data_IF_074180093764
#
_entry.id   IF_074180093764
#
_cell.length_a   1.000
_cell.length_b   1.000
_cell.length_c   1.000
_cell.angle_alpha   90.00
_cell.angle_beta   90.00
_cell.angle_gamma   90.00
#
_symmetry.space_group_name_H-M   'P 1'
#
loop_
_entity.id
_entity.type
_entity.pdbx_description
1 polymer ?
#
# COMPACT_ATOMS: atom_id res chain seq x y z
N UNK A 1 -22.09 -0.52 16.94
CA UNK A 1 -21.28 -1.91 16.84
C UNK A 1 -20.37 -1.99 15.32
N UNK A 2 -20.99 -1.48 14.15
CA UNK A 2 -20.49 -1.29 12.60
C UNK A 2 -19.08 -0.53 12.86
N UNK A 3 -19.28 0.57 13.86
CA UNK A 3 -18.00 1.61 13.12
C UNK A 3 -16.83 0.88 14.33
N UNK A 4 -16.91 0.05 14.99
CA UNK A 4 -15.38 -0.31 16.02
C UNK A 4 -14.77 -1.21 15.10
N UNK A 5 -15.90 -2.53 14.34
CA UNK A 5 -15.37 -3.59 13.48
C UNK A 5 -14.41 -3.01 12.12
N UNK A 6 -15.03 -1.95 11.55
CA UNK A 6 -14.58 -1.20 10.63
C UNK A 6 -12.95 -0.35 11.23
N UNK A 7 -12.63 0.08 12.51
CA UNK A 7 -11.48 0.43 13.06
C UNK A 7 -10.90 -0.48 13.14
N UNK A 8 -10.98 -1.32 13.48
CA UNK A 8 -10.16 -2.86 13.88
C UNK A 8 -10.03 -3.55 12.65
N UNK A 9 -10.68 -3.27 11.74
CA UNK A 9 -9.89 -3.73 10.63
C UNK A 9 -8.98 -2.66 9.99
N UNK A 10 -9.41 -1.22 9.57
CA UNK A 10 -8.31 -0.64 9.18
C UNK A 10 -7.00 -0.48 10.41
N UNK A 11 -7.03 -0.84 11.24
CA UNK A 11 -6.13 -0.67 12.46
C UNK A 11 -5.15 -2.22 11.67
N UNK A 12 -5.80 -3.03 11.18
CA UNK A 12 -4.92 -4.61 11.74
C UNK A 12 -4.33 -4.40 9.79
N UNK A 13 -5.37 -3.56 8.84
CA UNK A 13 -4.32 -3.58 7.25
C UNK A 13 -3.51 -1.90 7.83
N UNK A 14 -3.37 -1.24 8.24
CA UNK A 14 -2.32 -0.56 8.51
C UNK A 14 -0.86 -1.04 9.51
N UNK A 15 -1.09 -1.93 10.02
CA UNK A 15 -0.20 -3.32 10.36
C UNK A 15 0.21 -3.34 9.64
N UNK A 16 -0.10 -4.66 8.76
CA UNK A 16 -0.04 -5.16 7.69
C UNK A 16 0.90 -4.76 6.89
N UNK A 17 0.18 -3.85 6.86
CA UNK A 17 0.97 -2.71 5.43
C UNK A 17 2.24 -2.10 5.60
N UNK A 18 1.89 -1.35 7.03
CA UNK A 18 3.58 -0.63 7.73
C UNK A 18 4.85 -2.08 8.27
N UNK A 19 4.60 -3.20 8.46
CA UNK A 19 5.24 -4.42 8.09
C UNK A 19 5.48 -4.72 7.29
N UNK A 20 5.19 -4.44 5.50
CA UNK A 20 5.53 -4.66 4.90
C UNK A 20 6.57 -4.09 3.93
N UNK A 21 6.73 -2.74 4.45
CA UNK A 21 8.03 -1.92 4.23
C UNK A 21 9.26 -2.34 4.84
N UNK A 22 9.01 -3.24 5.86
CA UNK A 22 10.47 -3.73 6.47
C UNK A 22 10.32 -5.22 5.80
N UNK A 23 9.36 -5.81 5.37
CA UNK A 23 9.38 -6.83 4.57
C UNK A 23 10.23 -7.33 3.23
N UNK A 24 9.60 -6.26 2.52
CA UNK A 24 10.40 -5.51 1.20
C UNK A 24 11.51 -5.22 1.21
N UNK A 25 11.98 -4.65 2.21
CA UNK A 25 14.02 -4.06 2.45
C UNK A 25 14.51 -5.49 3.01
N UNK A 26 13.85 -6.34 3.50
CA UNK A 26 14.70 -7.77 3.51
C UNK A 26 15.00 -8.54 2.44
N UNK A 27 13.38 -8.45 1.94
CA UNK A 27 13.32 -9.56 0.65
C UNK A 27 14.38 -9.28 -0.89
N UNK A 28 14.35 -7.46 -1.07
CA UNK A 28 14.77 -6.69 -2.58
C UNK A 28 16.47 -6.85 -1.98
N UNK A 29 16.54 -7.65 -0.94
CA UNK A 29 18.53 -7.87 -0.88
C UNK A 29 18.52 -9.06 -1.85
N UNK A 30 17.61 -10.18 -2.09
CA UNK A 30 17.94 -11.38 -2.67
C UNK A 30 17.23 -11.23 -3.81
N UNK A 31 15.66 -10.86 -4.03
CA UNK A 31 15.22 -10.74 -4.88
C UNK A 31 14.52 -9.45 -5.67
N UNK A 32 14.69 -9.15 -7.34
CA UNK A 32 14.81 -8.37 -7.48
C UNK A 32 12.53 -7.78 -7.88
N UNK A 33 12.54 -7.07 -7.81
CA UNK A 33 11.38 -6.38 -8.11
C UNK A 33 9.87 -6.43 -8.57
N UNK A 34 10.33 -7.15 -9.78
CA UNK A 34 9.58 -8.01 -10.55
C UNK A 34 9.52 -9.08 -10.02
N UNK A 35 10.15 -9.96 -9.62
CA UNK A 35 10.27 -11.17 -9.13
C UNK A 35 9.55 -11.73 -7.07
N UNK A 36 9.57 -10.28 -6.89
CA UNK A 36 8.56 -9.88 -5.63
C UNK A 36 7.71 -10.11 -5.55
N UNK A 37 7.29 -8.75 -6.45
CA UNK A 37 5.98 -8.59 -6.64
C UNK A 37 5.24 -9.64 -7.48
N UNK A 38 5.38 -10.61 -7.94
CA UNK A 38 5.44 -11.59 -8.78
C UNK A 38 4.96 -13.04 -7.72
N UNK A 39 5.90 -12.99 -7.01
CA UNK A 39 5.69 -14.24 -6.49
C UNK A 39 4.57 -13.85 -5.11
N UNK A 40 4.44 -12.45 -4.06
CA UNK A 40 3.58 -12.37 -3.47
C UNK A 40 1.80 -12.24 -3.88
N UNK A 41 1.81 -11.86 -5.33
CA UNK A 41 0.32 -11.75 -6.08
C UNK A 41 0.09 -13.33 -6.18
N UNK A 42 1.27 -14.23 -7.11
CA UNK A 42 1.02 -15.49 -6.79
C UNK A 42 0.79 -16.24 -5.82
N UNK A 43 0.74 -16.10 -4.10
CA UNK A 43 0.96 -16.53 -3.11
C UNK A 43 -0.59 -16.22 -2.54
N UNK A 44 -0.73 -14.98 -3.01
CA UNK A 44 -2.19 -14.18 -2.95
C UNK A 44 -3.54 -14.38 -3.92
N UNK A 45 -3.26 -15.11 -4.58
CA UNK A 45 -4.06 -15.36 -5.78
C UNK A 45 -4.78 -16.66 -5.58
N UNK A 46 -3.56 -17.63 -4.54
CA UNK A 46 -4.13 -18.92 -3.97
C UNK A 46 -5.43 -18.99 -3.42
N UNK A 47 -5.59 -17.73 -2.32
CA UNK A 47 -6.43 -17.54 -1.71
C UNK A 47 -7.78 -17.23 -2.12
N UNK A 48 -7.08 -15.62 -3.10
CA UNK A 48 -8.41 -15.05 -3.67
C UNK A 48 -9.32 -15.62 -4.71
N UNK A 49 -8.61 -16.85 -5.62
CA UNK A 49 -9.10 -17.62 -6.41
C UNK A 49 -10.14 -18.70 -5.73
N UNK A 50 -9.29 -19.62 -4.85
CA UNK A 50 -10.45 -20.38 -4.19
C UNK A 50 -11.87 -19.13 -3.26
N UNK A 51 -11.49 -18.02 -2.88
CA UNK A 51 -12.94 -17.13 -2.51
C UNK A 51 -14.05 -16.96 -3.81
N UNK A 52 -13.57 -16.59 -4.84
CA UNK A 52 -13.83 -16.29 -6.50
C UNK A 52 -14.56 -17.96 -6.70
N UNK A 53 -13.76 -19.25 -6.53
CA UNK A 53 -14.45 -20.30 -7.01
C UNK A 53 -15.44 -20.65 -5.64
N UNK A 54 -15.79 -19.87 -4.51
CA UNK A 54 -16.78 -20.46 -3.65
C UNK A 54 -18.09 -19.41 -4.18
N UNK A 55 -17.43 -18.34 -4.09
CA UNK A 55 -18.45 -16.88 -4.46
C UNK A 55 -19.41 -17.32 -5.99
N UNK A 56 -18.40 -17.89 -6.97
CA UNK A 56 -19.01 -17.87 -8.29
C UNK A 56 -19.48 -17.02 -8.85
N UNK A 57 -18.94 -15.79 -8.27
CA UNK A 57 -18.73 -13.87 -8.80
C UNK A 57 -18.02 -13.93 -9.82
N UNK A 58 -19.17 -13.63 -11.34
CA UNK A 58 -17.46 -13.24 -12.56
C UNK A 58 -18.38 -11.84 -12.93
N UNK A 59 -17.03 -11.26 -13.34
CA UNK A 59 -17.78 -9.85 -13.84
C UNK A 59 -17.95 -9.46 -14.94
N UNK A 60 -19.06 -8.67 -15.59
CA UNK A 60 -19.57 -8.60 -16.86
C UNK A 60 -18.19 -8.35 -17.83
N UNK A 61 -18.43 -8.81 -18.93
CA UNK A 61 -16.98 -8.90 -19.71
C UNK A 61 -17.06 -7.51 -20.44
N UNK A 62 -17.85 -6.91 -20.61
CA UNK A 62 -17.64 -5.28 -20.77
C UNK A 62 -16.67 -4.52 -19.93
N UNK A 63 -16.36 -5.00 -18.58
CA UNK A 63 -15.55 -4.06 -17.31
C UNK A 63 -14.47 -5.22 -17.46
N UNK A 64 -14.42 -6.29 -18.20
CA UNK A 64 -13.10 -6.70 -17.78
C UNK A 64 -11.67 -5.76 -18.15
N UNK A 65 -11.64 -4.90 -18.72
CA UNK A 65 -11.05 -3.89 -19.56
C UNK A 65 -10.39 -3.02 -18.21
N UNK A 66 -11.36 -2.20 -17.73
CA UNK A 66 -11.61 -1.97 -16.36
C UNK A 66 -10.92 -2.05 -15.15
N UNK A 67 -11.48 -3.25 -14.70
CA UNK A 67 -11.00 -4.14 -13.65
C UNK A 67 -9.46 -4.35 -13.97
N UNK A 68 -8.93 -5.10 -15.06
CA UNK A 68 -7.64 -5.15 -15.59
C UNK A 68 -6.93 -3.77 -15.30
N UNK A 69 -7.19 -2.65 -15.65
CA UNK A 69 -6.68 -1.36 -15.64
C UNK A 69 -6.62 -0.62 -14.10
N UNK A 70 -7.77 -1.22 -13.07
CA UNK A 70 -7.48 -1.13 -12.00
C UNK A 70 -6.42 -2.11 -11.15
N UNK A 71 -6.08 -3.25 -11.47
CA UNK A 71 -5.42 -4.26 -11.16
C UNK A 71 -4.45 -3.69 -12.12
N UNK A 72 -3.95 -3.29 -12.94
CA UNK A 72 -2.61 -3.06 -13.54
C UNK A 72 -1.69 -1.47 -13.28
N UNK A 73 -2.89 -0.49 -13.11
CA UNK A 73 -2.16 0.99 -12.57
C UNK A 73 -2.35 0.46 -11.24
N UNK A 74 -3.05 0.11 -10.67
CA UNK A 74 -3.08 0.46 -9.46
C UNK A 74 -2.51 -0.58 -8.36
N UNK A 75 -2.05 -1.88 -8.75
CA UNK A 75 -1.65 -3.39 -8.17
C UNK A 75 -0.43 -3.48 -8.45
N UNK A 76 -0.14 -3.28 -10.01
CA UNK A 76 1.01 -3.97 -10.40
C UNK A 76 2.16 -2.83 -10.51
N UNK A 77 1.54 -1.86 -10.88
CA UNK A 77 2.45 -0.85 -11.05
C UNK A 77 3.09 0.07 -9.85
N UNK A 78 1.74 -0.07 -8.71
CA UNK A 78 2.29 0.37 -7.30
C UNK A 78 3.34 -0.55 -6.97
N UNK A 79 3.48 -1.99 -7.01
CA UNK A 79 4.00 -3.10 -6.18
C UNK A 79 5.48 -2.85 -6.59
N UNK A 80 5.66 -2.88 -8.50
CA UNK A 80 6.92 -2.95 -8.93
C UNK A 80 7.34 -1.84 -8.25
N UNK A 81 6.92 -0.68 -8.71
CA UNK A 81 7.96 0.94 -8.37
C UNK A 81 8.12 0.97 -6.69
N UNK A 82 7.44 0.47 -6.08
CA UNK A 82 7.62 0.54 -4.58
C UNK A 82 9.38 -0.36 -4.27
N UNK A 83 8.69 -2.04 -4.69
CA UNK A 83 9.99 -2.83 -4.27
C UNK A 83 11.05 -1.95 -5.27
N UNK A 84 11.32 -1.50 -6.36
CA UNK A 84 12.23 -1.14 -7.29
C UNK A 84 12.66 0.47 -6.33
N UNK A 85 11.83 1.01 -5.65
CA UNK A 85 12.10 2.29 -4.88
C UNK A 85 13.46 2.00 -3.48
N UNK A 86 12.32 0.76 -3.18
CA UNK A 86 13.23 0.12 -1.75
C UNK A 86 14.41 -0.49 -1.76
N UNK A 87 14.80 -0.42 -3.21
CA UNK A 87 16.01 -1.04 -3.41
C UNK A 87 17.44 0.13 -3.48
N UNK A 88 16.88 1.14 -3.58
CA UNK A 88 17.67 2.60 -3.49
C UNK A 88 17.30 3.64 -2.49
N UNK A 89 16.52 3.20 -2.08
CA UNK A 89 16.25 4.13 -0.37
C UNK A 89 15.93 3.79 0.59
N UNK A 90 15.02 3.71 1.44
CA UNK A 90 15.09 3.71 3.27
C UNK A 90 13.48 3.16 3.12
N UNK A 91 13.12 2.12 3.30
CA UNK A 91 11.78 1.65 3.91
C UNK A 91 11.00 3.11 4.83
N UNK A 92 12.11 4.13 5.47
CA UNK A 92 11.06 5.24 6.32
C UNK A 92 10.59 5.60 4.93
N UNK A 93 11.75 6.57 3.91
CA UNK A 93 11.61 7.69 3.27
C UNK A 93 10.56 6.63 1.99
N UNK A 94 10.36 5.60 1.34
CA UNK A 94 9.69 5.03 0.89
C UNK A 94 8.20 4.94 1.37
N UNK A 95 7.87 4.99 2.83
CA UNK A 95 6.94 4.96 3.22
C UNK A 95 6.22 6.58 3.68
N UNK A 96 7.24 7.59 3.68
CA UNK A 96 7.10 8.82 3.80
C UNK A 96 5.99 9.33 1.95
N UNK A 97 6.62 8.61 1.07
CA UNK A 97 6.30 9.32 -0.08
C UNK A 97 5.27 8.48 -0.43
N UNK A 98 5.15 7.52 -0.11
CA UNK A 98 3.87 6.62 0.08
C UNK A 98 2.47 7.46 0.76
N UNK A 99 2.74 7.78 2.23
CA UNK A 99 2.05 8.48 3.08
C UNK A 99 1.74 9.97 2.31
N UNK A 100 1.79 10.56 1.19
CA UNK A 100 1.14 11.72 0.52
C UNK A 100 -0.06 11.18 -0.48
N UNK A 101 -0.32 9.86 -0.85
CA UNK A 101 -1.16 9.33 -1.62
C UNK A 101 -2.53 9.60 -0.74
N UNK A 102 -2.65 9.50 0.24
CA UNK A 102 -4.25 9.95 1.16
C UNK A 102 -4.61 11.45 0.59
N UNK A 103 -3.39 12.24 0.80
CA UNK A 103 -3.46 14.21 0.06
C UNK A 103 -3.81 14.14 -1.08
N UNK A 104 -3.35 13.45 -2.27
CA UNK A 104 -3.73 13.13 -3.99
C UNK A 104 -5.17 12.42 -3.94
N UNK A 105 -5.21 11.56 -2.95
CA UNK A 105 -7.08 10.96 -2.98
C UNK A 105 -8.10 12.03 -2.08
N UNK A 106 -7.62 12.71 -1.61
CA UNK A 106 -8.49 13.85 -0.99
C UNK A 106 -8.55 14.52 -2.51
N UNK A 107 -7.87 15.11 -3.10
CA UNK A 107 -8.59 15.88 -4.34
C UNK A 107 -9.28 15.33 -5.19
N UNK A 108 -8.60 13.95 -5.79
CA UNK A 108 -9.51 13.29 -6.64
C UNK A 108 -10.49 12.61 -6.08
N UNK A 109 -11.46 12.40 -4.79
CA UNK A 109 -12.25 12.27 -4.86
C UNK A 109 -13.08 13.03 -4.84
N UNK A 110 -12.89 13.95 -4.88
CA UNK A 110 -13.66 15.47 -4.68
C UNK A 110 -14.48 15.61 -6.33
N UNK A 111 -13.07 15.42 -7.04
CA UNK A 111 -13.44 15.89 -8.53
C UNK A 111 -13.93 14.02 -9.75
N UNK A 112 -13.76 13.45 -9.02
CA UNK A 112 -14.17 11.77 -9.77
C UNK A 112 -15.24 10.92 -8.71
N UNK A 113 -15.56 11.20 -7.36
CA UNK A 113 -16.10 10.72 -6.71
C UNK A 113 -17.41 11.50 -5.85
N UNK A 114 -17.44 13.26 -6.45
CA UNK A 114 -17.92 14.22 -6.12
C UNK A 114 -18.08 14.37 -4.43
N UNK A 115 -17.01 13.74 -3.73
CA UNK A 115 -16.86 13.68 -2.48
C UNK A 115 -16.71 15.33 -1.61
N UNK A 116 -17.49 15.73 -0.88
CA UNK A 116 -17.71 17.16 -0.34
C UNK A 116 -16.04 17.28 0.36
N UNK A 117 -15.67 18.83 -0.57
CA UNK A 117 -14.40 19.49 -0.11
C UNK A 117 -15.29 19.60 2.03
N UNK A 118 -14.42 19.27 2.56
CA UNK A 118 -14.24 19.54 4.17
C UNK A 118 -13.01 19.94 4.02
N UNK A 119 -12.62 21.41 5.19
CA UNK A 119 -11.74 21.71 5.53
C UNK A 119 -11.27 21.00 7.01
N UNK A 120 -12.04 20.02 7.55
CA UNK A 120 -11.27 19.32 8.59
C UNK A 120 -10.37 18.06 7.80
N UNK A 121 -10.96 17.54 6.72
CA UNK A 121 -10.37 16.51 6.14
C UNK A 121 -9.09 16.93 5.46
N UNK A 122 -9.15 18.23 4.83
CA UNK A 122 -7.94 18.49 4.42
C UNK A 122 -6.80 19.20 5.63
N UNK A 123 -7.34 19.53 6.69
CA UNK A 123 -6.16 20.05 7.36
C UNK A 123 -5.80 18.87 8.84
N UNK A 124 -7.16 18.53 8.50
CA UNK A 124 -6.55 16.71 9.01
C UNK A 124 -5.04 15.68 8.50
N UNK A 125 -5.63 15.75 7.23
CA UNK A 125 -4.14 14.97 6.12
C UNK A 125 -3.35 16.07 6.46
N UNK A 126 -3.19 17.32 6.39
CA UNK A 126 -1.36 17.99 6.57
C UNK A 126 -1.25 17.73 8.18
N UNK A 127 -2.40 17.74 9.10
CA UNK A 127 -1.59 17.38 10.79
C UNK A 127 -0.87 16.14 10.45
N UNK A 128 -1.65 15.40 9.96
CA UNK A 128 -1.01 13.85 9.91
C UNK A 128 -0.09 13.66 9.09
N UNK A 129 0.04 14.74 8.03
CA UNK A 129 1.32 14.38 7.04
C UNK A 129 2.62 15.26 7.69
N UNK A 130 2.44 16.00 8.33
CA UNK A 130 3.42 16.59 9.14
C UNK A 130 4.05 15.90 10.10
N UNK A 131 3.09 15.37 10.83
CA UNK A 131 3.56 13.84 11.77
C UNK A 131 4.14 12.95 11.08
N UNK A 132 4.17 12.87 9.88
CA UNK A 132 5.15 11.89 8.74
C UNK A 132 6.28 12.37 8.93
N UNK A 133 6.35 13.64 8.24
CA UNK A 133 7.40 14.11 8.24
C UNK A 133 8.35 14.14 9.33
N UNK A 134 7.96 14.61 10.49
CA UNK A 134 8.69 14.96 11.72
C UNK A 134 8.92 13.49 12.47
N UNK A 135 8.23 12.30 12.01
CA UNK A 135 9.18 11.03 12.18
C UNK A 135 10.43 10.95 11.16
N UNK A 136 10.61 11.74 10.47
CA UNK A 136 11.37 11.29 9.35
C UNK A 136 12.57 11.78 9.51
N UNK A 137 12.53 13.15 9.87
CA UNK A 137 13.90 13.91 9.97
C UNK A 137 14.28 12.84 11.00
N UNK A 138 13.83 12.11 12.46
CA UNK A 138 14.69 11.36 13.45
C UNK A 138 15.47 10.87 12.44
N UNK A 139 15.03 9.78 11.37
CA UNK A 139 15.37 8.98 10.70
C UNK A 139 16.34 9.18 9.79
N UNK A 140 16.74 10.24 9.20
CA UNK A 140 17.77 10.63 8.34
C UNK A 140 19.43 11.02 8.63
N UNK A 141 19.84 9.88 8.36
CA UNK A 141 21.00 10.00 7.83
C UNK A 141 21.27 10.84 6.34
N UNK A 142 21.39 11.87 6.28
CA UNK A 142 20.65 13.16 5.71
C UNK A 142 22.50 12.68 4.08
N UNK A 143 23.30 11.66 4.44
CA UNK A 143 24.82 11.42 3.63
C UNK A 143 24.07 10.63 2.92
N UNK A 144 23.17 11.26 1.20
CA UNK A 144 23.26 10.05 0.17
C UNK A 144 23.84 10.83 -0.94
N UNK A 145 24.24 10.00 -1.67
CA UNK A 145 24.64 10.26 -2.92
C UNK A 145 23.41 10.39 -3.91
N UNK A 146 23.54 11.46 -4.49
CA UNK A 146 22.11 12.60 -5.03
C UNK A 146 21.83 11.75 -5.92
N UNK A 147 22.72 10.78 -6.45
CA UNK A 147 22.20 10.05 -8.42
C UNK A 147 21.08 9.02 -7.86
N UNK A 148 21.46 7.77 -7.38
CA UNK A 148 20.98 6.57 -7.12
C UNK A 148 19.72 7.02 -6.53
N UNK A 149 19.85 7.68 -5.39
CA UNK A 149 18.35 8.39 -4.27
C UNK A 149 17.29 8.52 -5.27
N UNK A 150 17.41 9.61 -6.32
CA UNK A 150 16.63 10.70 -6.92
C UNK A 150 15.41 8.99 -7.87
N UNK A 151 16.17 8.57 -8.13
CA UNK A 151 15.17 7.52 -9.22
C UNK A 151 14.65 6.44 -8.45
N UNK A 152 14.97 6.09 -6.71
CA UNK A 152 14.05 5.54 -6.02
C UNK A 152 13.15 6.56 -5.60
N UNK A 153 13.31 7.85 -5.37
CA UNK A 153 12.30 8.62 -4.68
C UNK A 153 11.32 8.91 -5.72
N UNK A 154 11.62 9.14 -7.12
CA UNK A 154 10.70 9.26 -8.35
C UNK A 154 9.71 7.75 -8.74
N UNK A 155 10.37 7.11 -8.60
CA UNK A 155 9.52 5.64 -8.82
C UNK A 155 8.68 5.57 -7.61
N UNK A 156 9.30 5.94 -6.09
CA UNK A 156 7.57 5.30 -4.61
C UNK A 156 6.99 6.56 -5.11
N UNK A 157 7.07 8.00 -5.60
CA UNK A 157 6.50 9.17 -5.71
C UNK A 157 5.30 8.80 -7.02
N UNK A 158 5.64 7.89 -7.90
CA UNK A 158 4.77 7.42 -8.84
C UNK A 158 3.92 6.11 -8.35
N UNK A 159 4.86 5.30 -7.48
CA UNK A 159 3.80 4.66 -6.98
C UNK A 159 2.90 4.85 -6.22
N UNK A 160 3.01 6.14 -5.53
CA UNK A 160 1.48 6.72 -4.44
C UNK A 160 0.64 7.36 -5.24
N UNK A 161 0.92 7.80 -6.59
CA UNK A 161 0.08 8.18 -7.38
C UNK A 161 -1.05 6.98 -8.23
N UNK A 162 0.02 5.65 -8.19
CA UNK A 162 -0.76 4.27 -8.39
C UNK A 162 -1.62 4.38 -7.37
N UNK A 163 -1.51 3.93 -6.57
CA UNK A 163 -2.17 3.90 -4.84
C UNK A 163 -3.49 5.23 -5.24
N UNK A 164 -3.32 5.87 -5.47
CA UNK A 164 -4.15 7.28 -5.41
C UNK A 164 -5.00 6.96 -6.67
N UNK A 165 -4.97 6.50 -7.29
CA UNK A 165 -5.74 6.20 -8.68
C UNK A 165 -6.32 4.53 -8.52
N UNK A 166 -6.08 3.46 -7.55
CA UNK A 166 -6.38 2.57 -7.37
C UNK A 166 -7.61 2.97 -6.01
N UNK A 167 -7.20 3.44 -5.22
CA UNK A 167 -8.58 4.13 -4.46
C UNK A 167 -9.58 4.82 -4.97
N UNK A 168 -9.32 5.78 -5.56
CA UNK A 168 -9.98 6.54 -6.33
C UNK A 168 -10.93 6.06 -7.63
N UNK A 169 -10.48 5.10 -8.49
CA UNK A 169 -10.78 4.48 -9.50
C UNK A 169 -12.01 3.17 -9.14
N UNK A 170 -11.19 2.40 -7.94
CA UNK A 170 -11.71 1.39 -7.32
C UNK A 170 -13.41 1.60 -6.76
N UNK A 171 -12.87 2.71 -6.10
CA UNK A 171 -14.28 3.19 -5.37
C UNK A 171 -15.69 3.60 -6.51
N UNK A 172 -15.39 3.82 -7.75
CA UNK A 172 -16.18 4.07 -8.98
C UNK A 172 -16.74 2.54 -8.93
N UNK A 173 -16.67 1.57 -9.21
CA UNK A 173 -17.03 0.79 -9.76
C UNK A 173 -17.43 -0.11 -8.15
N UNK A 174 -17.60 0.28 -6.86
CA UNK A 174 -18.18 -0.64 -5.79
C UNK A 174 -19.65 -0.31 -6.67
N UNK A 175 -20.22 0.46 -6.77
CA UNK A 175 -21.58 0.61 -7.17
C UNK A 175 -22.36 -0.71 -8.02
N UNK A 176 -21.48 -1.56 -9.00
CA UNK A 176 -21.79 -2.92 -9.69
C UNK A 176 -20.82 -3.95 -9.13
N UNK A 177 -20.48 -3.99 -8.14
CA UNK A 177 -19.44 -4.88 -8.06
C UNK A 177 -19.10 -5.03 -6.36
N UNK A 178 -19.12 -6.14 -5.66
CA UNK A 178 -18.93 -6.45 -4.52
C UNK A 178 -17.17 -6.28 -4.28
N UNK A 179 -17.12 -5.20 -3.06
CA UNK A 179 -15.64 -5.22 -2.98
C UNK A 179 -14.63 -5.84 -3.03
N UNK A 180 -14.73 -7.17 -2.45
CA UNK A 180 -13.74 -8.00 -1.98
C UNK A 180 -13.53 -9.34 -3.43
N UNK A 181 -14.66 -8.96 -4.42
CA UNK A 181 -15.14 -9.84 -5.96
C UNK A 181 -13.65 -9.12 -6.70
N UNK A 182 -14.23 -7.43 -6.46
CA UNK A 182 -14.00 -6.68 -7.14
C UNK A 182 -12.32 -6.72 -7.01
N UNK A 183 -11.75 -6.71 -5.78
CA UNK A 183 -10.18 -6.89 -5.44
C UNK A 183 -9.58 -7.77 -5.90
N UNK A 184 -10.43 -8.95 -5.70
CA UNK A 184 -9.46 -10.37 -6.12
C UNK A 184 -9.48 -10.55 -7.28
N UNK A 185 -10.77 -9.93 -8.69
CA UNK A 185 -10.04 -9.77 -9.96
C UNK A 185 -9.42 -8.79 -10.39
N UNK A 186 -8.78 -7.58 -9.70
CA UNK A 186 -8.04 -6.67 -9.97
C UNK A 186 -6.76 -7.05 -9.44
N UNK A 187 -6.27 -8.12 -8.70
CA UNK A 187 -5.34 -8.85 -7.69
C UNK A 187 -4.79 -9.77 -9.02
N UNK A 188 -5.86 -10.99 -9.31
CA UNK A 188 -5.74 -11.63 -10.76
C UNK A 188 -5.08 -10.92 -11.91
N UNK A 189 -5.85 -9.94 -12.38
CA UNK A 189 -5.30 -9.67 -13.47
C UNK A 189 -3.82 -8.84 -13.61
N UNK A 190 -4.07 -8.13 -12.43
CA UNK A 190 -2.32 -7.64 -12.28
C UNK A 190 -1.34 -8.50 -12.09
N UNK A 191 -1.90 -9.76 -12.20
CA UNK A 191 -0.30 -10.71 -12.23
C UNK A 191 -0.09 -11.54 -13.48
N UNK A 192 -1.40 -11.12 -14.72
CA UNK A 192 -1.15 -11.33 -16.14
C UNK A 192 -0.16 -10.65 -16.92
N UNK A 193 0.28 -8.95 -16.20
CA UNK A 193 1.73 -8.89 -16.90
C UNK A 193 2.96 -8.95 -16.70
N UNK A 194 2.62 -9.40 -15.56
CA UNK A 194 4.27 -10.01 -14.75
C UNK A 194 4.40 -11.35 -15.60
N UNK A 195 3.13 -12.22 -16.10
CA UNK A 195 3.35 -13.34 -16.57
C UNK A 195 3.85 -13.59 -17.53
N UNK A 196 3.52 -12.32 -18.62
CA UNK A 196 3.91 -11.66 -19.98
C UNK A 196 5.44 -11.31 -19.94
N UNK A 197 6.10 -11.08 -18.77
CA UNK A 197 8.17 -11.23 -18.66
C UNK A 197 8.48 -12.35 -18.20
N UNK A 198 7.77 -13.50 -18.09
CA UNK A 198 8.52 -14.31 -17.74
C UNK A 198 8.83 -15.28 -19.00
N UNK A 199 9.24 -14.89 -20.61
CA UNK A 199 10.03 -15.25 -21.45
C UNK A 199 10.83 -14.67 -21.85
N UNK A 200 11.38 -13.02 -20.96
CA UNK A 200 12.55 -12.29 -21.53
C UNK A 200 13.52 -12.79 -19.96
N UNK A 201 13.31 -13.66 -19.12
CA UNK A 201 14.41 -13.46 -18.07
C UNK A 201 13.75 -12.90 -17.30
N UNK A 202 12.77 -11.64 -16.93
CA UNK A 202 12.61 -10.85 -16.23
C UNK A 202 12.21 -11.15 -14.69
N UNK A 203 11.44 -12.72 -14.54
CA UNK A 203 10.91 -13.18 -13.72
C UNK A 203 12.05 -14.01 -13.28
N UNK A 204 12.80 -13.92 -12.21
CA UNK A 204 13.62 -15.21 -11.36
C UNK A 204 12.61 -16.45 -10.63
N UNK A 205 13.47 -17.68 -11.40
CA UNK A 205 12.66 -18.59 -10.57
C UNK A 205 13.61 -19.40 -9.05
N UNK A 206 14.68 -18.91 -9.29
CA UNK A 206 15.57 -19.62 -8.23
C UNK A 206 15.24 -19.16 -6.97
N UNK A 207 15.03 -20.10 -6.54
CA UNK A 207 14.56 -20.15 -5.13
C UNK A 207 15.81 -20.70 -3.96
N UNK A 208 16.52 -19.82 -4.41
CA UNK A 208 18.09 -20.27 -3.69
C UNK A 208 17.85 -18.63 -2.59
N UNK A 209 17.23 -18.46 -2.04
CA UNK A 209 17.26 -17.22 -1.11
C UNK A 209 17.48 -17.65 0.45
N UNK A 210 17.13 -17.00 1.24
CA UNK A 210 17.51 -16.67 3.08
C UNK A 210 15.83 -17.54 3.63
N UNK A 211 16.05 -17.93 4.24
CA UNK A 211 14.83 -18.43 5.46
C UNK A 211 14.22 -17.04 5.40
N UNK A 212 14.57 -15.68 5.75
CA UNK A 212 14.01 -14.55 6.09
C UNK A 212 13.55 -13.87 4.97
N UNK A 213 13.99 -14.27 3.46
CA UNK A 213 13.47 -13.73 2.66
C UNK A 213 12.18 -14.44 2.27
N UNK A 214 12.02 -15.64 2.29
CA UNK A 214 11.25 -16.00 2.37
C UNK A 214 10.11 -15.84 3.33
N UNK A 215 10.27 -15.62 4.64
CA UNK A 215 9.28 -15.21 4.93
C UNK A 215 8.64 -14.11 4.84
N UNK A 216 9.84 -13.10 4.07
CA UNK A 216 9.14 -11.83 3.97
C UNK A 216 7.61 -11.72 2.93
N UNK A 217 8.29 -13.06 1.74
CA UNK A 217 7.80 -13.06 0.86
C UNK A 217 6.03 -13.92 1.12
N UNK A 218 6.24 -14.47 2.34
CA UNK A 218 4.85 -15.05 2.44
C UNK A 218 4.01 -13.97 3.56
N UNK A 219 4.91 -13.26 4.15
CA UNK A 219 3.76 -12.17 4.69
C UNK A 219 3.67 -11.16 3.99
N UNK A 220 4.17 -10.95 2.89
CA UNK A 220 4.03 -10.08 2.06
C UNK A 220 2.53 -10.40 1.06
N UNK A 221 2.05 -11.70 0.53
CA UNK A 221 1.32 -12.66 -0.21
C UNK A 221 0.13 -12.63 0.95
N UNK A 222 0.38 -13.09 1.74
CA UNK A 222 -0.56 -13.85 2.54
C UNK A 222 -1.35 -12.41 3.82
N UNK A 223 -0.94 -11.54 4.49
CA UNK A 223 -0.48 -10.73 5.55
C UNK A 223 -0.67 -9.22 4.48
N UNK A 224 0.03 -8.92 4.06
CA UNK A 224 -0.44 -7.41 3.16
C UNK A 224 -0.60 -7.40 2.16
N UNK A 225 -0.89 -8.65 1.12
CA UNK A 225 -1.67 -8.76 -0.17
C UNK A 225 -2.84 -9.23 -0.11
N UNK A 226 -3.68 -10.47 0.68
CA UNK A 226 -4.53 -11.06 0.39
C UNK A 226 -5.58 -10.29 1.49
N UNK A 227 -4.76 -10.56 3.18
CA UNK A 227 -5.92 -9.97 4.08
C UNK A 227 -5.58 -8.18 4.37
N UNK A 228 -4.90 -7.36 3.95
CA UNK A 228 -4.83 -6.39 3.70
C UNK A 228 -5.72 -5.61 2.98
N UNK A 229 -5.31 -6.30 1.24
CA UNK A 229 -6.19 -5.61 0.45
C UNK A 229 -8.16 -5.69 0.84
N UNK A 230 -7.73 -6.97 1.35
CA UNK A 230 -9.46 -7.50 1.17
C UNK A 230 -9.93 -6.54 2.89
N UNK A 231 -9.06 -6.05 3.69
CA UNK A 231 -9.65 -4.94 4.74
C UNK A 231 -9.97 -3.78 4.58
N UNK A 232 -8.68 -3.12 3.27
CA UNK A 232 -8.95 -2.18 3.35
C UNK A 232 -9.88 -2.10 1.94
N UNK A 233 -10.21 -2.68 1.28
CA UNK A 233 -11.61 -2.86 0.29
C UNK A 233 -13.04 -2.70 1.24
N UNK A 234 -12.95 -3.64 2.26
CA UNK A 234 -14.46 -3.55 3.21
C UNK A 234 -14.12 -2.67 3.81
N UNK A 235 -13.17 -1.61 3.89
CA UNK A 235 -13.21 -0.10 4.94
C UNK A 235 -13.72 0.91 3.75
N UNK A 236 -12.99 0.77 2.55
CA UNK A 236 -13.26 1.63 1.69
C UNK A 236 -14.80 1.24 1.10
N UNK A 237 -15.61 0.29 0.79
CA UNK A 237 -16.86 0.18 0.94
C UNK A 237 -18.04 1.13 2.01
N UNK A 238 -17.26 1.10 3.23
CA UNK A 238 -18.38 1.74 4.71
C UNK A 238 -18.20 2.92 4.93
N UNK A 239 -17.11 3.70 4.39
CA UNK A 239 -16.81 5.50 4.17
C UNK A 239 -15.79 5.73 3.13
N UNK A 240 -16.03 7.16 3.25
CA UNK A 240 -15.83 7.74 1.92
C UNK A 240 -14.38 7.64 1.49
N UNK A 241 -13.78 7.51 0.26
CA UNK A 241 -12.23 7.42 -0.12
C UNK A 241 -11.61 8.48 0.77
N UNK A 242 -11.81 9.54 1.09
CA UNK A 242 -10.96 10.68 1.79
C UNK A 242 -10.75 10.75 2.81
N UNK A 243 -11.81 9.69 3.40
CA UNK A 243 -11.63 10.07 4.80
C UNK A 243 -11.06 8.34 5.07
N UNK A 244 -10.93 7.33 4.59
CA UNK A 244 -10.45 6.05 4.51
C UNK A 244 -8.65 6.31 4.86
N UNK A 245 -8.31 6.90 3.60
CA UNK A 245 -6.95 7.20 2.87
C UNK A 245 -6.27 7.79 3.96
N UNK A 246 -6.72 8.85 4.95
CA UNK A 246 -6.36 9.59 6.17
C UNK A 246 -5.51 8.32 7.40
N UNK A 247 -6.24 7.42 7.46
CA UNK A 247 -5.64 6.08 8.32
C UNK A 247 -4.50 5.87 7.66
N UNK A 248 -4.38 5.85 6.51
CA UNK A 248 -2.93 5.34 6.00
C UNK A 248 -1.48 6.30 6.13
N UNK A 249 -2.31 7.01 6.74
CA UNK A 249 -1.02 8.00 7.30
C UNK A 249 -0.36 7.70 8.53
N UNK A 250 -0.65 6.77 9.52
CA UNK A 250 -0.16 5.86 10.21
C UNK A 250 0.72 4.74 9.65
N UNK A 251 0.39 4.64 8.57
CA UNK A 251 1.74 3.34 7.82
C UNK A 251 3.13 3.56 8.49
N UNK A 252 3.67 5.02 8.16
CA UNK A 252 4.63 5.35 8.19
C UNK A 252 5.04 4.85 10.04
N UNK A 253 4.33 4.97 10.67
CA UNK A 253 4.47 5.16 12.09
C UNK A 253 4.98 3.80 12.25
N UNK A 254 4.03 2.99 12.33
CA UNK A 254 4.11 1.35 11.79
C UNK A 254 5.65 0.85 11.57
N UNK A 255 5.77 1.30 10.09
CA UNK A 255 6.75 1.59 9.37
C UNK A 255 8.22 1.43 10.35
N UNK A 256 8.38 2.71 10.98
CA UNK A 256 9.82 2.84 12.12
C UNK A 256 9.97 1.98 12.87
N UNK A 257 8.95 1.76 14.14
CA UNK A 257 7.99 1.06 15.20
C UNK A 257 8.63 -0.46 14.70
N UNK A 258 8.62 -0.72 13.10
CA UNK A 258 8.94 -2.10 13.28
C UNK A 258 10.10 -2.26 12.30
N UNK A 259 10.94 -1.47 12.12
CA UNK A 259 12.25 -1.36 11.66
C UNK A 259 13.63 -1.11 13.14
N UNK A 260 12.61 -0.11 14.12
CA UNK A 260 13.36 -0.03 15.17
C UNK A 260 13.22 -1.79 16.24
N UNK A 261 12.10 -2.22 16.05
CA UNK A 261 11.77 -3.60 16.67
C UNK A 261 12.75 -4.71 15.92
N UNK A 262 13.11 -4.66 14.80
CA UNK A 262 13.87 -5.79 14.20
C UNK A 262 15.25 -5.57 13.54
N UNK A 263 15.17 -4.22 13.24
CA UNK A 263 16.63 -3.66 12.80
C UNK A 263 17.37 -3.11 14.26
N UNK A 264 17.28 -3.09 15.29
CA UNK A 264 17.22 -2.19 16.17
C UNK A 264 17.94 -0.56 15.85
N UNK A 265 17.38 -0.04 15.32
CA UNK A 265 17.12 1.88 14.79
C UNK A 265 16.72 2.18 16.24
N UNK A 266 16.61 3.88 16.28
CA UNK A 266 16.59 4.22 17.53
C UNK A 266 15.47 5.33 17.65
N UNK A 267 14.42 4.84 18.31
CA UNK A 267 13.66 6.32 18.79
C UNK A 267 13.99 7.39 19.43
N UNK A 268 13.94 8.25 18.95
CA UNK A 268 14.11 9.44 19.58
C UNK A 268 12.51 10.21 19.67
N UNK A 269 12.50 11.79 20.05
CA UNK A 269 11.80 12.60 20.89
C UNK A 269 10.95 13.24 19.08
N UNK A 270 11.61 12.85 18.37
CA UNK A 270 10.95 13.26 16.87
C UNK A 270 9.78 12.63 16.77
N UNK A 271 10.52 11.29 16.87
CA UNK A 271 9.59 9.85 16.07
C UNK A 271 8.50 9.95 17.04
N UNK A 272 8.28 9.98 18.58
CA UNK A 272 7.41 10.27 19.14
C UNK A 272 6.56 11.55 18.93
N UNK A 273 6.53 12.42 18.83
CA UNK A 273 6.09 14.17 18.48
C UNK A 273 5.30 13.69 17.01
N UNK A 274 5.81 13.05 15.59
CA UNK A 274 5.56 12.47 15.13
C UNK A 274 4.34 12.06 14.81
N UNK A 275 4.23 10.41 15.60
CA UNK A 275 3.16 9.61 15.67
C UNK A 275 2.41 10.25 16.56
N UNK A 276 2.76 11.54 17.86
CA UNK A 276 1.49 12.08 18.23
C UNK A 276 0.25 12.75 16.84
N UNK A 277 1.05 13.54 16.50
CA UNK A 277 0.53 14.20 15.36
C UNK A 277 0.06 13.50 13.95
N UNK A 278 0.27 12.19 14.07
CA UNK A 278 -0.30 11.55 12.84
C UNK A 278 -1.69 11.10 13.55
N UNK A 279 -1.46 10.37 14.87
CA UNK A 279 -2.94 10.21 15.80
C UNK A 279 -3.58 11.37 15.94
N UNK A 280 -3.80 12.59 16.31
CA UNK A 280 -4.42 13.58 15.96
C UNK A 280 -4.97 14.48 14.92
N UNK A 281 -4.01 13.96 13.99
CA UNK A 281 -4.41 14.46 12.17
C UNK A 281 -5.56 13.18 11.92
N UNK A 282 -5.53 11.92 12.50
CA UNK A 282 -6.68 11.04 11.89
C UNK A 282 -7.70 11.30 12.72
N UNK A 283 -7.52 11.48 13.97
CA UNK A 283 -8.62 11.81 15.22
C UNK A 283 -9.51 12.59 15.06
N UNK A 284 -8.72 13.69 14.37
CA UNK A 284 -9.16 14.96 13.79
C UNK A 284 -10.25 14.87 12.69
N UNK A 285 -10.00 14.28 11.97
CA UNK A 285 -10.94 13.48 10.75
C UNK A 285 -12.00 13.32 10.90
N UNK A 286 -12.03 11.50 12.10
CA UNK A 286 -12.66 11.02 12.06
C UNK A 286 -13.99 11.52 13.54
N UNK A 287 -14.34 12.66 13.49
CA UNK A 287 -14.82 13.19 14.60
C UNK A 287 -15.96 14.07 14.03
#
# INVERSE_FOLDING_TARGET
>A
MQDRKVIAIISMTVLFWGWAFLAIKVAVKEVDAYSLTFYRFTIANVFLTAYLLLKKAVPAKEDIPRIFALGFFGVTAYHVLLNFGEMYISSGLASLIIALAPVFVFFFSISFLGEDFTIKKFLGSIIALSGVFLVILDTSDLSFSMNESMVGVAAVFVSALSATFYIVYGKVLFEKYEPLTLTAYAIIFATVPLLLLIPFGVINFEFNFSAETAYSILFLGIFATFLGYTGWYYVLDKMQASQASIFLQAIPVVAVFSAWFLLGEKITLLTVLGTIFVVVGVYFVNR
#
